data_IF_070383781326
#
_entry.id   IF_070383781326
#
_cell.length_a   1.000
_cell.length_b   1.000
_cell.length_c   1.000
_cell.angle_alpha   90.00
_cell.angle_beta   90.00
_cell.angle_gamma   90.00
#
_symmetry.space_group_name_H-M   'P 1'
#
loop_
_entity.id
_entity.type
_entity.pdbx_description
1 polymer ?
#
# COMPACT_ATOMS: atom_id res chain seq x y z
N UNK A 1 5.47 -10.03 -2.66
CA UNK A 1 4.73 -9.40 -3.78
C UNK A 1 5.49 -10.00 -5.11
N UNK A 2 4.51 -9.76 -6.22
CA UNK A 2 5.40 -10.54 -7.46
C UNK A 2 5.06 -9.32 -8.21
N UNK A 3 5.83 -9.68 -9.46
CA UNK A 3 5.67 -8.55 -10.43
C UNK A 3 6.70 -8.71 -11.49
N UNK A 4 5.94 -8.29 -13.37
CA UNK A 4 6.74 -8.42 -14.35
C UNK A 4 6.96 -7.22 -14.55
N UNK A 5 8.41 -7.31 -14.62
CA UNK A 5 9.13 -6.52 -15.09
C UNK A 5 9.95 -5.82 -16.33
N UNK A 6 9.77 -6.76 -17.01
CA UNK A 6 9.88 -7.61 -18.57
C UNK A 6 11.49 -7.65 -18.52
N UNK A 7 12.50 -6.58 -17.87
CA UNK A 7 13.63 -7.18 -18.80
C UNK A 7 14.15 -6.78 -17.01
N UNK A 8 14.75 -7.72 -15.80
CA UNK A 8 15.29 -7.01 -14.87
C UNK A 8 16.73 -6.37 -15.11
N UNK A 9 17.01 -5.19 -15.66
CA UNK A 9 18.43 -4.29 -15.90
C UNK A 9 19.52 -4.84 -14.80
N UNK A 10 18.56 -4.06 -13.25
CA UNK A 10 19.64 -4.44 -11.84
C UNK A 10 18.15 -4.98 -10.99
N UNK A 11 18.48 -6.19 -11.10
CA UNK A 11 17.61 -6.88 -10.11
C UNK A 11 17.54 -6.23 -8.42
N UNK A 12 18.74 -6.14 -7.88
CA UNK A 12 18.06 -5.65 -6.06
C UNK A 12 17.86 -4.30 -6.51
N UNK A 13 17.96 -3.40 -7.64
CA UNK A 13 16.93 -1.96 -7.31
C UNK A 13 15.45 -2.45 -7.81
N UNK A 14 15.25 -3.29 -8.65
CA UNK A 14 14.20 -3.96 -8.82
C UNK A 14 12.83 -4.38 -7.55
N UNK A 15 13.97 -4.94 -6.64
CA UNK A 15 13.45 -5.75 -5.35
C UNK A 15 12.73 -4.41 -4.10
N UNK A 16 14.04 -3.41 -4.44
CA UNK A 16 13.78 -2.14 -3.16
C UNK A 16 12.49 -1.63 -3.53
N UNK A 17 12.35 -1.44 -5.57
CA UNK A 17 10.85 -0.66 -5.60
C UNK A 17 9.78 -1.41 -5.43
N UNK A 18 9.87 -2.63 -5.15
CA UNK A 18 8.80 -3.23 -5.00
C UNK A 18 8.51 -3.29 -3.29
N UNK A 19 9.27 -3.71 -2.94
CA UNK A 19 9.58 -3.52 -1.53
C UNK A 19 8.79 -2.65 -1.06
N UNK A 20 9.75 -0.90 -1.46
CA UNK A 20 9.34 0.25 -1.30
C UNK A 20 7.58 0.39 -1.36
N UNK A 21 7.53 0.41 -2.87
CA UNK A 21 5.95 0.54 -3.14
C UNK A 21 5.08 -0.50 -2.54
N UNK A 22 5.46 -1.71 -1.37
CA UNK A 22 4.42 -2.78 -0.90
C UNK A 22 4.29 -2.10 0.46
N UNK A 23 5.68 -1.02 0.80
CA UNK A 23 5.38 -0.58 2.09
C UNK A 23 4.34 0.88 1.73
N UNK A 24 4.66 1.51 0.82
CA UNK A 24 3.53 2.82 0.82
C UNK A 24 2.37 2.56 0.66
N UNK A 25 1.70 1.21 -0.10
CA UNK A 25 0.80 1.09 -0.33
C UNK A 25 -0.25 0.59 0.74
N UNK A 26 0.57 -0.68 2.16
CA UNK A 26 0.43 -0.50 3.79
C UNK A 26 0.03 0.74 4.14
N UNK A 27 0.95 1.75 4.04
CA UNK A 27 0.81 2.71 4.61
C UNK A 27 -0.56 3.83 4.25
N UNK A 28 -0.55 3.44 2.88
CA UNK A 28 -2.23 4.13 2.42
C UNK A 28 -3.31 3.49 2.80
N UNK A 29 -2.95 2.22 2.97
CA UNK A 29 -4.59 1.41 3.59
C UNK A 29 -4.90 1.38 4.87
N UNK A 30 -3.65 1.69 6.05
CA UNK A 30 -3.58 1.22 7.32
C UNK A 30 -4.22 2.61 8.25
N UNK A 31 -2.84 3.32 7.40
CA UNK A 31 -2.37 4.63 8.29
C UNK A 31 -2.55 6.40 7.87
N UNK A 32 -1.93 6.29 6.48
CA UNK A 32 -1.69 7.56 5.86
C UNK A 32 -2.70 8.42 5.98
N UNK A 33 -3.50 9.66 5.95
CA UNK A 33 -4.05 10.20 6.08
C UNK A 33 -4.02 11.72 6.28
N UNK A 34 -4.31 12.85 5.19
CA UNK A 34 -4.35 14.23 5.55
C UNK A 34 -5.88 14.36 6.33
N UNK A 35 -5.46 15.41 7.34
CA UNK A 35 -6.52 15.54 8.05
C UNK A 35 -6.27 17.36 8.13
N UNK A 36 -7.80 17.70 7.78
CA UNK A 36 -7.95 19.26 7.65
C UNK A 36 -8.74 19.29 8.62
N UNK A 37 -8.96 20.79 9.31
CA UNK A 37 -9.64 21.44 10.00
C UNK A 37 -11.05 22.13 8.83
N UNK A 38 -12.05 22.77 9.64
CA UNK A 38 -13.40 23.38 8.78
C UNK A 38 -12.22 24.62 8.07
N UNK A 39 -11.49 25.30 8.50
CA UNK A 39 -10.82 26.31 7.13
C UNK A 39 -10.08 25.70 6.26
N UNK A 40 -9.51 24.21 6.13
CA UNK A 40 -9.09 23.59 4.99
C UNK A 40 -7.50 23.75 5.55
N UNK A 41 -7.19 24.09 6.59
CA UNK A 41 -5.51 24.08 7.31
C UNK A 41 -5.31 22.38 7.25
N UNK A 42 -4.09 21.51 7.03
CA UNK A 42 -3.78 20.38 7.35
C UNK A 42 -2.87 20.21 9.06
N UNK A 43 -4.04 20.25 9.56
CA UNK A 43 -3.83 19.21 10.81
C UNK A 43 -2.36 18.75 11.71
N UNK A 44 -1.83 17.61 10.42
CA UNK A 44 -0.93 16.40 10.43
C UNK A 44 -0.04 16.97 9.70
N UNK A 45 1.08 17.67 9.47
CA UNK A 45 2.04 18.63 8.57
C UNK A 45 3.18 17.98 8.54
N UNK A 46 3.65 17.16 9.86
CA UNK A 46 4.49 17.27 9.97
C UNK A 46 4.85 15.47 10.17
N UNK A 47 6.08 15.01 10.14
CA UNK A 47 6.41 13.65 10.56
C UNK A 47 6.07 13.19 11.69
N UNK A 48 5.88 13.82 12.59
CA UNK A 48 5.68 13.19 14.23
C UNK A 48 3.98 12.65 14.18
N UNK A 49 2.94 13.47 13.17
CA UNK A 49 1.34 13.38 13.10
C UNK A 49 0.94 12.44 11.58
N UNK A 50 1.93 12.84 10.86
CA UNK A 50 1.56 12.11 9.54
C UNK A 50 2.22 10.70 10.08
N UNK A 51 1.36 10.13 9.89
CA UNK A 51 1.72 8.52 10.15
C UNK A 51 2.19 7.20 9.20
N UNK A 52 3.71 7.38 8.24
CA UNK A 52 4.13 6.61 7.61
C UNK A 52 4.37 5.17 7.92
N UNK A 53 4.44 4.19 7.68
CA UNK A 53 5.05 3.00 8.20
C UNK A 53 6.17 3.10 8.43
N UNK A 54 6.81 2.43 10.03
CA UNK A 54 8.29 2.03 10.08
C UNK A 54 8.76 0.66 9.91
N UNK A 55 10.06 0.91 9.65
CA UNK A 55 10.36 -0.72 9.48
C UNK A 55 9.80 -1.91 10.40
N UNK A 56 9.34 -0.85 12.05
CA UNK A 56 8.64 -2.30 12.59
C UNK A 56 7.01 -2.54 12.60
N UNK A 57 6.32 -1.71 11.36
CA UNK A 57 5.11 -1.92 11.22
C UNK A 57 5.28 -2.98 10.02
N UNK A 58 6.16 -2.92 9.42
CA UNK A 58 6.26 -4.16 8.47
C UNK A 58 7.40 -5.06 8.53
N UNK A 59 6.36 -6.54 7.95
CA UNK A 59 7.28 -7.20 7.71
C UNK A 59 8.28 -7.99 6.73
N UNK A 60 9.18 -8.61 6.72
CA UNK A 60 10.06 -8.41 5.74
C UNK A 60 9.21 -9.24 4.23
N UNK A 61 9.37 -8.15 3.14
CA UNK A 61 8.36 -8.09 2.14
C UNK A 61 9.39 -9.28 1.05
N UNK A 62 9.03 -10.47 0.93
CA UNK A 62 9.20 -11.52 -0.08
C UNK A 62 9.05 -10.55 -1.54
N UNK A 63 10.05 -10.95 -2.51
CA UNK A 63 9.78 -10.75 -3.88
C UNK A 63 9.91 -11.11 -4.83
N UNK A 64 9.09 -11.44 -5.86
CA UNK A 64 9.16 -12.09 -7.06
C UNK A 64 8.86 -11.65 -8.09
N UNK A 65 10.59 -11.53 -9.00
CA UNK A 65 10.72 -10.52 -9.88
C UNK A 65 10.01 -12.01 -11.39
N UNK A 66 9.42 -11.29 -11.69
CA UNK A 66 9.06 -12.30 -13.06
C UNK A 66 9.15 -11.08 -14.49
N UNK A 67 10.07 -12.18 -15.43
CA UNK A 67 10.57 -11.36 -16.61
C UNK A 67 10.23 -11.64 -18.13
N UNK A 68 9.11 -10.84 -18.45
CA UNK A 68 7.75 -10.95 -19.73
C UNK A 68 9.10 -9.88 -20.56
N UNK A 69 9.58 -10.22 -21.26
CA UNK A 69 10.38 -8.94 -22.26
C UNK A 69 9.16 -8.46 -23.34
N UNK A 70 9.14 -6.98 -23.09
CA UNK A 70 8.65 -5.90 -23.88
C UNK A 70 9.05 -5.61 -25.10
N UNK A 71 8.57 -6.31 -25.87
CA UNK A 71 9.25 -5.59 -27.45
C UNK A 71 9.24 -4.61 -28.01
N UNK A 72 7.90 -3.30 -27.28
CA UNK A 72 7.76 -2.34 -27.60
C UNK A 72 9.23 -1.35 -26.71
N UNK A 73 9.56 -2.07 -25.84
CA UNK A 73 10.87 -0.74 -25.38
C UNK A 73 11.70 -1.75 -25.31
N UNK A 74 12.98 -0.44 -25.48
CA UNK A 74 14.73 -0.55 -25.34
C UNK A 74 14.82 -1.77 -24.20
N UNK A 75 15.81 -2.79 -24.22
CA UNK A 75 16.08 -3.80 -23.51
C UNK A 75 15.10 -4.90 -22.82
N UNK A 76 13.44 -4.61 -23.66
CA UNK A 76 12.63 -5.29 -23.12
C UNK A 76 11.94 -5.24 -21.43
N UNK A 77 12.06 -3.52 -21.18
CA UNK A 77 11.99 -3.52 -19.41
C UNK A 77 10.24 -3.05 -19.36
N UNK A 78 10.02 -2.96 -18.24
CA UNK A 78 8.59 -2.58 -18.14
C UNK A 78 8.46 -1.67 -16.67
N UNK A 79 7.91 -0.66 -16.95
CA UNK A 79 8.47 0.33 -15.47
C UNK A 79 8.21 -0.08 -14.51
N UNK A 80 8.57 -0.36 -13.11
CA UNK A 80 8.93 -0.80 -11.97
C UNK A 80 8.48 0.05 -11.12
N UNK A 81 8.63 1.46 -10.96
CA UNK A 81 8.46 2.28 -9.77
C UNK A 81 7.53 2.67 -8.81
N UNK A 82 6.47 2.74 -9.57
CA UNK A 82 4.84 2.77 -8.59
C UNK A 82 3.93 2.17 -8.81
N UNK A 83 3.98 0.66 -9.97
CA UNK A 83 3.67 -0.18 -10.14
C UNK A 83 3.52 -1.30 -8.90
N UNK A 84 4.18 -1.10 -7.81
CA UNK A 84 3.80 -1.84 -6.94
C UNK A 84 2.81 -1.29 -5.64
N UNK A 85 2.69 -0.37 -6.42
CA UNK A 85 1.98 0.24 -5.04
C UNK A 85 0.31 0.43 -4.72
N UNK A 86 -0.18 0.33 -5.80
CA UNK A 86 -1.65 -0.13 -6.41
C UNK A 86 -1.84 -1.68 -5.41
N UNK A 87 -1.53 -2.75 -5.57
CA UNK A 87 -1.63 -4.05 -5.58
C UNK A 87 -2.08 -4.38 -3.73
N UNK A 88 -0.82 -3.81 -2.94
CA UNK A 88 -1.28 -3.84 -1.58
C UNK A 88 -2.63 -3.02 -1.11
N UNK A 89 -2.71 -1.65 -1.32
CA UNK A 89 -3.98 -1.30 -0.64
C UNK A 89 -5.34 -2.37 -0.96
N UNK A 90 -5.76 -2.69 -2.10
CA UNK A 90 -6.91 -3.81 -2.03
C UNK A 90 -6.56 -5.34 -1.36
N UNK A 91 -5.46 -6.18 -1.52
CA UNK A 91 -5.02 -6.72 -0.37
C UNK A 91 -5.16 -6.75 1.01
N UNK A 92 -4.78 -5.74 1.40
CA UNK A 92 -5.44 -5.39 2.83
C UNK A 92 -6.63 -5.15 3.21
N UNK A 93 -7.14 -4.08 2.08
CA UNK A 93 -8.58 -4.10 2.52
C UNK A 93 -9.38 -5.12 2.89
N UNK A 94 -9.37 -6.05 1.77
CA UNK A 94 -9.96 -7.51 1.42
C UNK A 94 -9.52 -8.56 2.88
N UNK A 95 -8.22 -8.36 3.21
CA UNK A 95 -7.82 -9.08 4.54
C UNK A 95 -8.52 -8.22 5.55
N UNK A 96 -8.39 -7.20 6.04
CA UNK A 96 -8.94 -6.35 7.28
C UNK A 96 -10.27 -7.14 7.39
N UNK A 97 -10.98 -6.73 6.05
CA UNK A 97 -12.56 -6.84 5.71
C UNK A 97 -13.22 -8.52 6.54
N UNK A 98 -11.97 -9.42 5.84
CA UNK A 98 -12.45 -10.89 5.97
C UNK A 98 -11.75 -11.18 7.25
N UNK A 99 -11.08 -10.86 8.07
CA UNK A 99 -10.86 -10.87 9.54
C UNK A 99 -11.95 -10.51 10.49
N UNK A 100 -12.24 -9.03 9.85
CA UNK A 100 -13.05 -8.37 11.15
C UNK A 100 -14.51 -8.42 11.00
N UNK A 101 -14.63 -9.68 9.93
CA UNK A 101 -16.59 -9.66 9.39
C UNK A 101 -16.98 -8.46 9.03
N UNK A 102 -15.99 -7.44 8.39
CA UNK A 102 -16.66 -5.68 8.21
C UNK A 102 -16.90 -6.05 6.33
N UNK A 103 -17.38 -4.87 5.65
CA UNK A 103 -17.67 -3.90 4.29
C UNK A 103 -17.07 -2.95 4.22
N UNK A 104 -16.02 -2.66 4.79
CA UNK A 104 -15.15 -1.26 5.13
C UNK A 104 -14.18 -1.10 3.36
N UNK A 105 -14.73 0.07 2.65
CA UNK A 105 -13.89 0.44 1.42
C UNK A 105 -13.33 1.96 1.40
N UNK A 106 -13.41 2.30 2.25
CA UNK A 106 -12.68 3.88 2.69
C UNK A 106 -11.89 3.77 3.50
N UNK A 107 -10.45 4.34 2.67
CA UNK A 107 -9.14 4.04 3.11
C UNK A 107 -9.00 5.54 4.09
N UNK A 108 -8.40 5.87 5.32
CA UNK A 108 -7.46 4.27 5.43
C UNK A 108 -8.17 3.52 6.38
N UNK A 109 -7.65 2.61 6.29
CA UNK A 109 -8.73 1.45 7.45
C UNK A 109 -8.25 1.44 8.88
N UNK A 110 -8.14 2.64 9.14
CA UNK A 110 -7.54 3.10 10.82
C UNK A 110 -8.50 2.60 11.57
N UNK A 111 -7.48 2.38 12.91
CA UNK A 111 -7.93 1.56 14.37
C UNK A 111 -9.38 1.89 14.69
N UNK A 112 -9.25 3.49 14.81
CA UNK A 112 -11.00 3.63 14.79
C UNK A 112 -12.00 3.38 13.84
N UNK A 113 -11.87 3.83 12.84
CA UNK A 113 -12.90 3.09 11.32
C UNK A 113 -12.87 1.51 11.55
N UNK A 114 -12.24 0.86 11.90
CA UNK A 114 -12.38 -0.38 12.00
C UNK A 114 -13.09 -0.91 13.07
N UNK A 115 -12.96 -0.25 14.17
CA UNK A 115 -13.77 -0.47 15.52
C UNK A 115 -15.36 0.13 15.43
N UNK A 116 -15.55 1.16 14.40
CA UNK A 116 -17.05 1.63 14.53
C UNK A 116 -17.62 0.63 13.82
N UNK A 117 -16.73 -0.29 12.36
CA UNK A 117 -17.43 -1.16 11.65
C UNK A 117 -17.72 -2.40 12.31
N UNK A 118 -17.05 -2.76 13.11
CA UNK A 118 -17.06 -3.99 14.19
C UNK A 118 -18.48 -3.69 15.30
N UNK A 119 -18.27 -2.46 15.53
CA UNK A 119 -19.46 -2.12 16.51
C UNK A 119 -20.55 -2.27 15.55
N UNK A 120 -21.15 -1.55 14.39
CA UNK A 120 -21.76 -1.22 13.75
C UNK A 120 -22.79 -2.98 13.18
N UNK A 121 -21.78 -3.62 12.79
CA UNK A 121 -22.36 -5.16 12.66
C UNK A 121 -22.15 -4.88 10.90
N UNK A 122 -22.85 -6.22 10.65
CA UNK A 122 -22.10 -6.37 8.90
C UNK A 122 -23.66 -5.99 8.32
N UNK A 123 -24.66 -5.36 8.84
CA UNK A 123 -25.60 -4.69 8.41
C UNK A 123 -25.69 -2.71 8.70
N UNK A 124 -24.63 -2.27 9.07
CA UNK A 124 -24.50 -0.88 9.43
C UNK A 124 -23.96 0.09 8.48
#
# INVERSE_FOLDING_TARGET
AVQDVGKAVHPDFVEGQIQGGVAQGVGWALNEEYIYDAEGHLLNASFLDYRMPTSLDLPMIDTVIVEVPNEMHPYGVRGVGEAPICPPMPAVVSAVNAAAGTLLYDLPMSPPRVLAAIQAGPDG
#
